data_IF_332332718117
#
_entry.id   IF_332332718117
#
_cell.length_a   1.000
_cell.length_b   1.000
_cell.length_c   1.000
_cell.angle_alpha   90.00
_cell.angle_beta   90.00
_cell.angle_gamma   90.00
#
_symmetry.space_group_name_H-M   'P 1'
#
loop_
_entity.id
_entity.type
_entity.pdbx_description
1 polymer ?
#
# COMPACT_ATOMS: atom_id res chain seq x y z
N UNK A 1 4.00 0.95 -17.79
CA UNK A 1 4.51 0.46 -16.75
C UNK A 1 4.94 -0.87 -16.73
N UNK A 2 6.16 -1.74 -17.00
CA UNK A 2 6.26 -3.58 -17.20
C UNK A 2 5.38 -3.89 -16.37
N UNK A 3 4.34 -4.91 -17.05
CA UNK A 3 3.57 -6.08 -16.74
C UNK A 3 4.31 -6.89 -15.21
N UNK A 4 3.97 -6.77 -14.35
CA UNK A 4 4.08 -7.84 -12.73
C UNK A 4 3.80 -8.93 -13.22
N UNK A 5 4.88 -10.10 -12.19
CA UNK A 5 3.81 -11.24 -12.05
C UNK A 5 2.63 -11.36 -11.97
N UNK A 6 1.79 -12.38 -12.42
CA UNK A 6 0.58 -12.67 -11.78
C UNK A 6 0.24 -14.10 -10.58
N UNK A 7 1.84 -14.55 -10.56
CA UNK A 7 1.31 -15.77 -9.04
C UNK A 7 2.80 -15.21 -8.30
N UNK A 8 2.24 -15.48 -6.81
CA UNK A 8 3.17 -15.76 -5.78
C UNK A 8 3.44 -14.05 -5.73
N UNK A 9 2.93 -12.47 -5.95
CA UNK A 9 2.69 -11.48 -6.43
C UNK A 9 2.17 -10.81 -4.83
N UNK A 10 3.56 -10.16 -4.36
CA UNK A 10 3.37 -9.55 -2.81
C UNK A 10 4.06 -7.77 -3.23
N UNK A 11 3.24 -7.24 -3.53
CA UNK A 11 3.44 -5.62 -4.06
C UNK A 11 2.70 -4.80 -3.21
N UNK A 12 4.24 -3.44 -2.93
CA UNK A 12 3.25 -2.77 -1.49
C UNK A 12 4.65 -2.09 -1.21
N UNK A 13 4.34 -0.97 -0.52
CA UNK A 13 5.36 -0.60 0.02
C UNK A 13 6.29 -0.60 1.44
N UNK A 14 7.71 -1.02 0.63
CA UNK A 14 8.25 -2.22 2.09
C UNK A 14 9.05 -1.54 3.23
N UNK A 15 8.69 -2.18 4.46
CA UNK A 15 9.32 -0.89 5.85
C UNK A 15 10.54 -2.26 5.73
N UNK A 16 12.08 -1.02 6.50
CA UNK A 16 11.41 0.45 6.51
C UNK A 16 11.65 1.19 5.58
N UNK A 17 11.59 2.15 5.99
CA UNK A 17 11.09 3.42 5.05
C UNK A 17 12.59 3.70 3.70
N UNK A 18 13.79 3.47 4.19
CA UNK A 18 15.53 3.82 3.63
C UNK A 18 15.47 2.61 2.75
N UNK A 19 14.85 1.19 2.77
CA UNK A 19 15.26 0.30 2.01
C UNK A 19 14.32 0.54 1.13
N UNK A 20 15.20 -0.26 -0.11
CA UNK A 20 15.21 -0.11 -1.37
C UNK A 20 14.23 -1.83 -2.22
N UNK A 21 15.16 -2.56 -0.86
CA UNK A 21 14.90 -3.77 -1.18
C UNK A 21 13.61 -4.50 -0.19
N UNK A 22 12.75 -5.00 -1.28
CA UNK A 22 11.23 -6.14 -1.21
C UNK A 22 11.11 -7.17 -0.03
N UNK A 23 12.40 -7.52 0.12
CA UNK A 23 12.37 -8.97 0.88
C UNK A 23 12.72 -8.46 2.69
N UNK A 24 13.48 -7.57 3.12
CA UNK A 24 14.01 -7.15 4.22
C UNK A 24 12.62 -7.46 5.30
N UNK A 25 11.60 -6.85 5.52
CA UNK A 25 10.48 -6.82 6.28
C UNK A 25 9.07 -7.18 5.50
N UNK A 26 8.35 -6.26 5.18
CA UNK A 26 6.77 -6.58 5.05
C UNK A 26 6.30 -5.27 4.27
N UNK A 27 5.65 -4.88 3.72
CA UNK A 27 4.65 -4.45 2.92
C UNK A 27 3.96 -3.82 4.04
N UNK A 28 3.80 -2.08 4.23
CA UNK A 28 3.33 -1.36 5.28
C UNK A 28 1.74 -1.19 5.26
N UNK A 29 0.84 -1.25 6.15
CA UNK A 29 -0.27 -0.50 6.32
C UNK A 29 -0.59 0.63 5.36
N UNK A 30 -0.01 1.04 4.85
CA UNK A 30 -0.18 1.88 3.26
C UNK A 30 -1.20 1.42 2.53
N UNK A 31 -1.11 0.01 2.56
CA UNK A 31 -2.07 -0.62 1.27
C UNK A 31 -0.89 -1.90 0.80
N UNK A 32 -1.44 -2.80 0.50
CA UNK A 32 -0.39 -3.69 -0.69
C UNK A 32 -1.48 -4.81 -1.36
N UNK A 33 -0.77 -4.99 -2.40
CA UNK A 33 -1.54 -6.04 -3.41
C UNK A 33 -1.00 -7.18 -3.28
N UNK A 34 -1.85 -8.18 -3.25
CA UNK A 34 -1.39 -9.78 -3.51
C UNK A 34 -1.80 -10.41 -4.49
N UNK A 35 -1.17 -11.26 -5.20
CA UNK A 35 -1.87 -12.47 -6.29
C UNK A 35 -2.99 -13.33 -5.87
N UNK A 36 -3.92 -13.84 -6.33
CA UNK A 36 -5.14 -14.49 -6.00
C UNK A 36 -4.26 -15.92 -5.40
N UNK A 37 -3.65 -16.54 -5.99
CA UNK A 37 -3.15 -17.73 -5.31
C UNK A 37 -2.14 -17.57 -3.81
N UNK A 38 -2.11 -16.39 -3.60
CA UNK A 38 -1.41 -16.19 -2.26
C UNK A 38 -3.12 -16.02 -1.31
N UNK A 39 -3.71 -15.63 -1.70
CA UNK A 39 -5.06 -15.49 -1.20
C UNK A 39 -6.07 -17.07 -1.02
N UNK A 40 -6.19 -17.83 -2.27
CA UNK A 40 -5.92 -19.41 -1.75
C UNK A 40 -5.39 -20.10 -0.89
N UNK A 41 -3.78 -19.61 -1.04
CA UNK A 41 -3.05 -20.38 0.08
C UNK A 41 -3.40 -20.29 1.51
N UNK A 42 -3.87 -18.33 1.65
CA UNK A 42 -4.00 -18.27 3.13
C UNK A 42 -5.22 -19.12 3.81
N UNK A 43 -6.51 -19.02 2.94
CA UNK A 43 -7.91 -20.04 2.78
C UNK A 43 -7.20 -21.01 3.55
N UNK A 44 -6.85 -22.05 2.67
CA UNK A 44 -6.15 -23.53 3.15
C UNK A 44 -5.49 -23.72 4.42
N UNK A 45 -4.33 -22.38 4.32
CA UNK A 45 -3.08 -22.88 5.39
C UNK A 45 -3.47 -22.94 6.84
N UNK A 46 -2.53 -23.49 7.38
CA UNK A 46 -2.51 -23.41 9.16
C UNK A 46 -1.74 -22.45 9.53
N UNK A 47 -0.78 -21.79 8.54
CA UNK A 47 0.00 -20.58 9.03
C UNK A 47 -0.74 -19.59 9.59
N UNK A 48 -1.69 -18.92 8.99
CA UNK A 48 -2.32 -18.14 9.10
C UNK A 48 -3.44 -17.45 10.49
N UNK A 49 -3.84 -19.30 10.70
CA UNK A 49 -4.76 -19.75 11.82
C UNK A 49 -3.91 -19.72 12.91
N UNK A 50 -2.58 -19.89 13.29
CA UNK A 50 -1.90 -20.31 14.02
C UNK A 50 -1.36 -18.62 14.95
N UNK A 51 -1.60 -17.83 14.21
CA UNK A 51 -1.21 -16.26 14.95
C UNK A 51 -1.99 -14.88 13.78
N UNK A 52 -2.87 -14.52 14.55
CA UNK A 52 -4.09 -13.46 14.51
C UNK A 52 -4.01 -11.72 14.84
N UNK A 53 -2.48 -11.72 15.57
CA UNK A 53 -2.55 -10.99 16.94
C UNK A 53 -1.76 -9.98 16.26
N UNK A 54 -1.81 -8.76 16.26
CA UNK A 54 -0.52 -7.97 16.21
C UNK A 54 -1.03 -6.49 14.65
N UNK A 55 -0.36 -5.87 14.49
CA UNK A 55 -0.17 -5.36 13.48
C UNK A 55 -0.57 -6.18 12.59
N UNK A 56 -1.82 -5.58 11.83
CA UNK A 56 -1.92 -6.77 10.22
C UNK A 56 -1.18 -6.88 9.02
N UNK A 57 -0.56 -5.77 8.99
CA UNK A 57 0.72 -5.45 7.94
C UNK A 57 1.70 -6.62 8.26
N UNK A 58 2.25 -6.46 9.39
CA UNK A 58 3.37 -7.03 10.49
C UNK A 58 2.80 -8.82 10.23
N UNK A 59 1.67 -9.23 10.69
CA UNK A 59 1.56 -10.03 10.79
C UNK A 59 1.40 -11.32 9.53
N UNK A 60 0.74 -10.59 8.49
CA UNK A 60 0.79 -10.69 7.05
C UNK A 60 2.03 -11.00 6.54
N UNK A 61 2.44 -9.99 6.71
CA UNK A 61 4.28 -10.08 6.44
C UNK A 61 5.33 -11.49 6.93
N UNK A 62 5.10 -11.64 8.40
CA UNK A 62 5.09 -12.93 8.89
C UNK A 62 4.49 -13.86 8.50
N UNK A 63 3.31 -14.48 8.12
CA UNK A 63 2.62 -15.46 7.07
C UNK A 63 3.40 -15.69 5.94
N UNK A 64 3.70 -14.88 5.33
CA UNK A 64 3.92 -14.68 3.52
C UNK A 64 5.94 -15.66 3.64
N UNK A 65 6.22 -15.18 5.17
CA UNK A 65 7.77 -15.57 5.08
C UNK A 65 7.68 -16.78 5.85
N UNK A 66 6.75 -17.07 6.41
CA UNK A 66 6.84 -18.49 7.54
C UNK A 66 6.21 -19.82 6.28
N UNK A 67 5.17 -19.20 5.45
CA UNK A 67 4.56 -19.65 4.20
C UNK A 67 5.75 -19.58 3.08
N UNK A 68 6.71 -19.07 3.15
CA UNK A 68 7.69 -18.85 1.52
C UNK A 68 6.73 -18.57 0.43
N UNK A 69 6.15 -17.68 0.83
CA UNK A 69 5.05 -16.66 -0.53
C UNK A 69 5.60 -15.70 -0.79
N UNK A 70 5.31 -15.38 -2.16
CA UNK A 70 5.99 -13.55 -2.16
C UNK A 70 7.01 -13.87 -2.90
N UNK A 71 7.31 -14.77 -3.23
CA UNK A 71 8.65 -14.64 -4.41
C UNK A 71 8.73 -13.77 -4.98
N UNK A 72 7.79 -13.05 -5.63
CA UNK A 72 7.49 -12.08 -6.63
C UNK A 72 7.32 -10.66 -5.75
N UNK A 73 8.14 -10.57 -4.89
CA UNK A 73 8.03 -9.26 -4.00
C UNK A 73 8.75 -8.31 -4.97
N UNK A 74 7.67 -7.23 -5.06
CA UNK A 74 7.82 -5.55 -5.33
C UNK A 74 7.52 -4.64 -4.72
N UNK A 75 8.79 -3.64 -4.86
CA UNK A 75 8.56 -2.36 -3.53
C UNK A 75 7.72 -1.15 -4.78
N UNK A 76 6.56 -0.49 -4.26
CA UNK A 76 5.49 0.46 -4.80
C UNK A 76 6.62 1.85 -4.31
N UNK A 77 7.72 1.36 -3.58
CA UNK A 77 8.39 3.15 -3.02
C UNK A 77 8.47 4.05 -4.40
N UNK A 78 8.69 5.34 -3.93
CA UNK A 78 7.65 6.23 -4.74
C UNK A 78 6.51 6.43 -5.22
N UNK A 79 5.76 5.43 -5.95
CA UNK A 79 4.43 5.44 -5.91
C UNK A 79 3.36 5.72 -5.03
N UNK A 80 3.62 4.80 -4.09
CA UNK A 80 2.88 4.75 -2.55
C UNK A 80 3.98 5.66 -1.41
N UNK A 81 3.52 6.61 -0.71
CA UNK A 81 3.86 7.61 0.06
C UNK A 81 2.84 7.69 0.80
N UNK A 82 3.67 8.51 2.48
CA UNK A 82 2.99 9.38 3.51
C UNK A 82 2.53 10.54 2.55
N UNK A 83 2.01 11.40 3.33
CA UNK A 83 1.51 13.00 2.41
C UNK A 83 2.88 13.63 3.24
N UNK A 84 3.17 14.45 2.05
CA UNK A 84 4.68 15.24 2.57
C UNK A 84 4.81 15.97 3.52
N UNK A 85 3.79 16.29 4.61
CA UNK A 85 4.10 17.12 5.39
C UNK A 85 3.23 16.21 6.63
N UNK A 86 4.23 16.15 7.81
CA UNK A 86 5.06 16.73 8.38
C UNK A 86 6.30 15.59 7.63
N UNK A 87 7.52 16.30 7.00
CA UNK A 87 8.46 15.62 6.35
C UNK A 87 8.97 14.17 7.20
N UNK A 88 9.06 12.69 6.88
CA UNK A 88 9.51 11.82 7.56
C UNK A 88 10.22 11.29 6.20
N UNK A 89 11.10 10.09 6.77
CA UNK A 89 11.94 9.52 5.74
C UNK A 89 10.79 8.47 5.11
N UNK A 90 9.68 8.59 4.81
CA UNK A 90 8.59 7.93 4.07
C UNK A 90 7.72 8.85 3.30
N UNK A 91 8.19 9.74 3.37
CA UNK A 91 7.67 11.19 2.50
C UNK A 91 7.92 11.58 1.24
N UNK A 92 7.18 11.62 0.15
CA UNK A 92 7.70 12.92 -0.97
C UNK A 92 6.86 13.79 -1.23
N UNK A 93 7.35 14.49 -2.15
CA UNK A 93 5.91 15.66 -2.94
C UNK A 93 4.89 14.90 -3.44
N UNK A 94 3.86 15.26 -3.53
CA UNK A 94 2.66 14.75 -4.82
C UNK A 94 3.39 14.54 -6.57
N UNK A 95 3.44 13.59 -6.79
CA UNK A 95 3.78 13.49 -8.15
C UNK A 95 2.80 13.13 -9.07
N UNK A 96 3.02 12.97 -10.24
CA UNK A 96 2.15 12.00 -11.62
C UNK A 96 2.19 10.82 -11.03
N UNK A 97 2.76 9.84 -10.94
CA UNK A 97 2.64 8.66 -10.93
C UNK A 97 2.50 7.66 -9.83
N UNK A 98 1.66 8.57 -8.86
CA UNK A 98 1.20 8.21 -7.81
C UNK A 98 0.40 6.93 -7.70
N UNK A 99 0.00 6.19 -7.12
CA UNK A 99 -0.67 4.76 -6.46
C UNK A 99 -1.33 5.08 -5.51
N UNK A 100 -0.88 5.58 -4.40
CA UNK A 100 -1.38 6.19 -3.24
C UNK A 100 -0.75 6.98 -2.14
N UNK A 101 -1.37 8.03 -1.81
CA UNK A 101 -0.91 8.64 -0.90
C UNK A 101 -1.49 8.33 0.93
N UNK A 102 -0.69 7.79 1.92
CA UNK A 102 -1.23 7.69 2.97
C UNK A 102 -1.03 8.81 4.08
N UNK A 103 -1.76 8.98 5.00
CA UNK A 103 -1.95 9.77 6.38
C UNK A 103 -2.88 11.24 5.74
N UNK A 104 -3.58 11.18 5.04
CA UNK A 104 -4.66 12.00 4.64
C UNK A 104 -5.54 12.01 6.04
N UNK A 105 -5.44 12.59 7.00
CA UNK A 105 -6.18 12.28 8.35
C UNK A 105 -7.39 13.56 8.21
N UNK A 106 -7.12 14.64 7.18
CA UNK A 106 -7.61 15.81 7.63
C UNK A 106 -8.12 16.14 6.60
N UNK A 107 -9.41 16.80 5.98
CA UNK A 107 -10.11 17.43 5.37
C UNK A 107 -9.10 17.98 4.47
N UNK A 108 -7.86 18.88 4.92
CA UNK A 108 -7.16 19.73 4.22
C UNK A 108 -6.04 19.30 3.22
N UNK A 109 -5.48 18.20 3.81
CA UNK A 109 -5.06 17.06 3.30
C UNK A 109 -5.30 16.30 2.13
N UNK A 110 -7.03 16.11 2.14
CA UNK A 110 -7.87 15.50 1.25
C UNK A 110 -7.84 15.96 -0.21
N UNK A 111 -8.38 17.73 0.29
CA UNK A 111 -8.63 18.86 -0.65
C UNK A 111 -7.31 19.11 -1.09
N UNK A 112 -6.40 19.45 -0.89
CA UNK A 112 -4.70 19.48 -1.71
C UNK A 112 -4.77 17.91 -2.65
N UNK A 113 -5.13 17.07 -2.30
CA UNK A 113 -4.31 15.77 -2.57
C UNK A 113 -5.25 15.53 -3.59
N UNK A 114 -6.65 16.11 -3.87
CA UNK A 114 -7.51 15.81 -4.62
C UNK A 114 -7.54 16.72 -6.05
N UNK A 115 -7.44 17.69 -5.27
CA UNK A 115 -7.20 19.11 -6.44
C UNK A 115 -5.91 18.74 -7.11
N UNK A 116 -4.86 18.18 -6.78
CA UNK A 116 -3.23 17.77 -7.36
C UNK A 116 -3.84 16.90 -8.47
N UNK A 117 -4.07 15.70 -8.06
CA UNK A 117 -4.41 14.65 -8.86
C UNK A 117 -5.73 14.95 -10.24
N UNK A 118 -5.98 16.47 -9.72
CA UNK A 118 -7.25 16.77 -10.44
C UNK A 118 -8.67 15.24 -10.69
N UNK A 119 -8.98 15.12 -9.93
CA UNK A 119 -10.09 13.81 -9.69
C UNK A 119 -11.18 14.50 -9.36
N UNK A 120 -11.27 15.68 -9.50
CA UNK A 120 -12.98 16.47 -8.92
C UNK A 120 -13.14 17.22 -10.06
N UNK A 121 -12.09 17.27 -10.78
CA UNK A 121 -12.74 18.60 -11.76
C UNK A 121 -13.99 18.22 -12.96
N UNK A 122 -14.63 17.37 -13.27
CA UNK A 122 -15.67 16.77 -13.90
C UNK A 122 -16.63 15.77 -12.36
N UNK A 123 -16.22 15.66 -11.05
CA UNK A 123 -17.31 15.20 -10.13
C UNK A 123 -18.41 16.33 -9.95
N UNK A 124 -19.77 15.49 -10.90
CA UNK A 124 -20.97 16.55 -10.51
C UNK A 124 -21.16 16.53 -8.75
N UNK A 125 -22.02 17.65 -8.22
CA UNK A 125 -22.37 17.88 -6.89
C UNK A 125 -23.32 16.51 -6.32
N UNK A 126 -22.74 15.57 -5.36
CA UNK A 126 -23.55 14.82 -5.00
C UNK A 126 -23.78 14.84 -3.52
N UNK A 127 -24.99 14.46 -3.03
CA UNK A 127 -25.51 14.23 -1.61
C UNK A 127 -24.13 13.62 -0.84
N UNK A 128 -23.28 12.67 -1.48
CA UNK A 128 -22.06 12.04 -0.33
C UNK A 128 -21.28 12.83 -0.69
N UNK A 129 -20.74 13.91 -1.12
CA UNK A 129 -19.76 15.03 -1.25
C UNK A 129 -19.96 16.35 -1.83
N UNK A 130 -19.06 17.24 -0.53
CA UNK A 130 -19.28 18.77 -1.19
C UNK A 130 -17.97 19.28 -1.95
N UNK A 131 -17.46 19.71 -2.85
CA UNK A 131 -17.15 20.16 -3.61
C UNK A 131 -17.12 21.84 -3.25
N UNK A 132 -16.22 22.64 -2.42
CA UNK A 132 -16.06 24.00 -2.27
C UNK A 132 -15.96 24.74 -3.44
#
# INVERSE_FOLDING_TARGET
MRPLPREDLYYGYVIPCPSMDPFVHYMSGMGYLVSWDIVEWIRVSEIPKKHMEGPEDKVFGDWIREGRRGKNRHTAKWAMYNYPEPPTRCTHELWPNTIAVHLLKNQEKWIQTLNYFNVTQNLKPSKLYHIP
#
